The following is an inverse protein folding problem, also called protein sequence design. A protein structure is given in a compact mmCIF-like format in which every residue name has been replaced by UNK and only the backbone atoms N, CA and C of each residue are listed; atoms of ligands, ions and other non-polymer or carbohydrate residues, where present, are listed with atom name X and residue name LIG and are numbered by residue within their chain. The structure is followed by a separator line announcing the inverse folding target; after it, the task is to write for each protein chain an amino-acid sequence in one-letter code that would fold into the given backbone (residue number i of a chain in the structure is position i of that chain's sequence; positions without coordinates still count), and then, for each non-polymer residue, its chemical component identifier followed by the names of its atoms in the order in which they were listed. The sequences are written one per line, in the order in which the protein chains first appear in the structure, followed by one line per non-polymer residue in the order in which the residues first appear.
data_IF_792686435235
#
_entry.id   IF_792686435235
#
_cell.length_a   1.000
_cell.length_b   1.000
_cell.length_c   1.000
_cell.angle_alpha   90.00
_cell.angle_beta   90.00
_cell.angle_gamma   90.00
#
_symmetry.space_group_name_H-M   'P 1'
#
loop_
_entity.id
_entity.type
_entity.pdbx_description
1 polymer ?
#
# COMPACT_ATOMS: atom_id res chain seq x y z
N UNK A 1 -6.16 22.66 -17.80
CA UNK A 1 -7.61 22.76 -17.04
C UNK A 1 -7.10 23.46 -15.54
N UNK A 2 -8.04 24.27 -15.36
CA UNK A 2 -7.85 25.85 -14.69
C UNK A 2 -8.00 25.48 -13.10
N UNK A 3 -7.45 25.95 -12.11
CA UNK A 3 -7.28 26.02 -10.52
C UNK A 3 -9.10 26.55 -10.25
N UNK A 4 -9.99 27.10 -11.35
CA UNK A 4 -11.24 27.86 -11.24
C UNK A 4 -12.23 26.76 -11.37
N UNK A 5 -11.81 25.39 -12.03
CA UNK A 5 -12.59 24.54 -12.39
C UNK A 5 -12.97 23.48 -11.44
N UNK A 6 -11.48 22.92 -10.73
CA UNK A 6 -11.08 22.31 -9.89
C UNK A 6 -11.55 22.93 -8.47
N UNK A 7 -11.89 24.48 -7.59
CA UNK A 7 -12.82 25.37 -6.81
C UNK A 7 -14.00 25.18 -6.93
N UNK A 8 -14.69 25.20 -8.37
CA UNK A 8 -16.29 24.77 -8.73
C UNK A 8 -16.39 23.33 -8.24
N UNK A 9 -15.86 22.67 -8.90
CA UNK A 9 -15.55 21.45 -8.36
C UNK A 9 -15.97 20.62 -6.79
N UNK A 10 -15.42 21.50 -6.05
CA UNK A 10 -14.82 21.24 -4.60
C UNK A 10 -16.24 22.14 -4.15
N UNK A 11 -16.25 22.97 -4.45
CA UNK A 11 -17.46 23.66 -4.33
C UNK A 11 -19.26 22.93 -4.22
N UNK A 12 -19.28 22.69 -5.28
CA UNK A 12 -20.38 22.02 -5.99
C UNK A 12 -20.10 20.44 -4.93
N UNK A 13 -19.05 19.85 -4.57
CA UNK A 13 -18.97 18.69 -3.93
C UNK A 13 -19.09 19.15 -2.18
N UNK A 14 -19.57 19.29 -1.61
CA UNK A 14 -19.79 20.35 -0.42
C UNK A 14 -21.24 20.93 -0.06
N UNK A 15 -21.48 21.59 -0.91
CA UNK A 15 -22.90 22.01 -0.92
C UNK A 15 -24.01 22.54 -2.59
N UNK A 16 -25.07 22.00 -2.83
CA UNK A 16 -25.61 20.73 -2.24
C UNK A 16 -25.21 19.34 -2.15
N UNK A 17 -23.58 19.34 -2.64
CA UNK A 17 -23.24 17.90 -2.60
C UNK A 17 -24.07 16.48 -3.61
N UNK A 18 -23.15 15.24 -3.72
CA UNK A 18 -23.86 14.55 -4.38
C UNK A 18 -24.64 13.17 -3.10
N UNK A 19 -26.15 12.97 -3.75
CA UNK A 19 -27.02 11.74 -3.15
C UNK A 19 -26.28 10.57 -2.45
N UNK A 20 -24.98 10.28 -3.74
CA UNK A 20 -24.42 9.43 -3.18
C UNK A 20 -22.74 9.11 -3.51
N UNK A 21 -21.71 9.26 -2.97
CA UNK A 21 -20.59 9.36 -3.56
C UNK A 21 -19.89 7.96 -3.55
N UNK A 22 -19.51 7.10 -4.37
CA UNK A 22 -18.74 5.89 -4.52
C UNK A 22 -17.04 6.39 -5.01
N UNK A 23 -16.31 5.59 -3.81
CA UNK A 23 -15.21 5.72 -4.31
C UNK A 23 -14.34 3.96 -4.85
N UNK A 24 -14.07 4.04 -6.17
CA UNK A 24 -13.13 2.91 -6.21
C UNK A 24 -12.26 3.94 -6.05
N UNK A 25 -10.86 1.80 -5.86
CA UNK A 25 -10.35 1.83 -5.33
C UNK A 25 -9.90 2.60 -3.73
N UNK A 26 -10.66 2.37 -3.08
CA UNK A 26 -10.84 3.02 -1.60
C UNK A 26 -9.52 2.67 -1.13
N UNK A 27 -8.74 2.20 -1.59
CA UNK A 27 -7.29 1.80 -1.00
C UNK A 27 -6.07 3.63 -1.18
N UNK A 28 -7.00 3.99 -2.22
CA UNK A 28 -6.33 5.33 -2.46
C UNK A 28 -6.35 6.02 -1.18
N UNK A 29 -7.40 6.10 -0.12
CA UNK A 29 -7.84 6.51 0.80
C UNK A 29 -6.83 6.47 1.87
N UNK A 30 -5.38 6.22 1.75
CA UNK A 30 -4.86 5.51 3.07
C UNK A 30 -3.82 6.20 3.80
N UNK A 31 -4.47 7.23 3.89
CA UNK A 31 -4.03 8.81 4.34
C UNK A 31 -4.91 9.56 4.49
N UNK A 32 -5.47 10.11 6.09
CA UNK A 32 -6.17 10.87 6.55
C UNK A 32 -5.64 12.28 6.05
N UNK A 33 -4.48 12.49 6.13
CA UNK A 33 -4.00 13.82 5.47
C UNK A 33 -3.77 14.15 4.10
N UNK A 34 -3.99 13.29 3.38
CA UNK A 34 -4.38 13.14 2.04
C UNK A 34 -4.85 14.03 1.52
N UNK A 35 -5.00 15.44 0.30
CA UNK A 35 -5.38 16.26 0.04
C UNK A 35 -7.09 15.93 -0.23
N UNK A 36 -7.12 14.59 -1.13
CA UNK A 36 -8.10 13.78 -1.64
C UNK A 36 -8.77 13.23 -0.62
N UNK A 37 -8.31 12.99 0.77
CA UNK A 37 -8.84 11.95 1.73
C UNK A 37 -9.81 13.00 2.17
N UNK A 38 -9.44 14.53 2.79
CA UNK A 38 -10.13 15.34 3.52
C UNK A 38 -10.87 16.06 2.23
N UNK A 39 -10.70 16.23 1.38
CA UNK A 39 -11.68 16.40 -0.06
C UNK A 39 -12.61 15.82 0.01
N UNK A 40 -12.88 14.93 -0.29
CA UNK A 40 -13.96 13.38 -0.01
C UNK A 40 -14.49 13.70 1.44
N UNK A 41 -14.05 13.43 2.41
CA UNK A 41 -14.75 13.53 4.03
C UNK A 41 -15.26 15.06 3.75
N UNK A 42 -14.99 16.10 3.19
CA UNK A 42 -15.76 17.41 3.30
C UNK A 42 -16.85 17.24 2.24
N UNK A 43 -17.14 16.31 1.39
CA UNK A 43 -18.01 16.13 0.91
C UNK A 43 -19.24 15.98 1.19
N UNK A 44 -20.66 16.92 1.07
CA UNK A 44 -21.49 16.40 2.00
C UNK A 44 -22.44 15.18 0.94
N UNK A 45 -22.69 14.42 1.75
CA UNK A 45 -23.99 13.20 1.27
C UNK A 45 -24.50 12.80 2.52
N UNK A 46 -25.35 11.94 1.92
CA UNK A 46 -25.27 10.94 2.55
C UNK A 46 -25.47 9.54 2.81
N UNK A 47 -25.09 9.34 1.32
CA UNK A 47 -24.73 7.20 1.58
C UNK A 47 -23.80 7.52 0.57
N UNK A 48 -22.60 6.92 1.39
CA UNK A 48 -21.11 6.27 1.02
C UNK A 48 -20.79 5.12 0.43
N UNK A 49 -19.48 5.07 -0.70
CA UNK A 49 -19.62 3.26 -0.88
C UNK A 49 -17.91 3.49 -1.31
N UNK A 50 -17.35 2.66 -0.34
CA UNK A 50 -15.48 2.14 -1.37
C UNK A 50 -15.96 1.21 -1.83
N UNK A 51 -14.93 1.09 -2.87
CA UNK A 51 -14.97 -0.30 -3.47
C UNK A 51 -13.30 -0.45 -3.33
N UNK A 52 -12.93 -1.83 -3.37
CA UNK A 52 -11.37 -2.12 -3.29
C UNK A 52 -11.22 -3.36 -3.30
N UNK A 53 -10.72 -3.53 -4.66
CA UNK A 53 -10.22 -5.08 -5.28
C UNK A 53 -8.85 -5.90 -4.28
N UNK A 54 -8.07 -5.01 -3.38
CA UNK A 54 -7.03 -5.31 -2.80
C UNK A 54 -7.36 -5.07 -1.35
N UNK A 55 -7.98 -6.69 -0.53
CA UNK A 55 -8.31 -6.69 0.67
C UNK A 55 -6.89 -6.06 1.46
N UNK A 56 -7.03 -5.14 2.21
CA UNK A 56 -6.67 -4.31 3.44
C UNK A 56 -5.49 -5.19 3.63
N UNK A 57 -4.24 -5.81 3.53
CA UNK A 57 -3.33 -6.86 3.97
C UNK A 57 -2.95 -6.61 5.11
N UNK A 58 -2.36 -5.43 5.35
CA UNK A 58 -1.38 -5.03 5.96
C UNK A 58 -1.06 -3.77 7.01
N UNK A 59 -2.14 -3.00 7.45
CA UNK A 59 -2.38 -2.15 7.57
C UNK A 59 -3.79 -1.55 8.26
N UNK A 60 -3.55 -1.63 9.38
CA UNK A 60 -5.05 -1.59 10.04
C UNK A 60 -5.89 -0.23 9.97
N UNK A 61 -4.86 1.16 9.49
CA UNK A 61 -4.94 1.86 10.09
C UNK A 61 -5.33 2.74 8.26
N UNK A 62 -5.55 1.82 7.15
CA UNK A 62 -5.64 2.32 5.77
C UNK A 62 -7.22 1.62 6.42
N UNK A 63 -7.24 0.31 6.85
CA UNK A 63 -8.50 0.18 6.75
C UNK A 63 -9.52 1.19 7.77
N UNK A 64 -9.11 1.43 8.72
CA UNK A 64 -9.64 2.73 9.42
C UNK A 64 -10.27 3.84 8.58
N UNK A 65 -9.24 4.40 7.80
CA UNK A 65 -9.83 5.39 7.27
C UNK A 65 -10.66 5.11 6.10
N UNK A 66 -10.98 3.95 5.66
CA UNK A 66 -11.69 3.75 4.38
C UNK A 66 -12.90 3.88 5.32
N UNK A 67 -13.31 2.84 6.47
CA UNK A 67 -14.31 2.73 7.33
C UNK A 67 -14.89 3.96 7.70
N UNK A 68 -13.68 5.25 8.22
CA UNK A 68 -14.30 6.60 9.09
C UNK A 68 -14.71 7.18 7.68
N UNK A 69 -14.36 6.93 6.46
CA UNK A 69 -14.92 7.74 5.13
C UNK A 69 -16.36 7.14 4.91
N UNK A 70 -16.78 5.89 4.91
CA UNK A 70 -17.82 5.30 4.66
C UNK A 70 -18.81 5.57 5.88
N UNK A 71 -18.39 5.82 7.14
CA UNK A 71 -19.12 5.73 8.23
C UNK A 71 -18.62 6.76 9.29
N UNK A 72 -18.21 7.74 9.04
CA UNK A 72 -17.18 8.93 9.82
C UNK A 72 -17.70 8.70 11.02
N UNK A 73 -16.85 8.28 12.02
CA UNK A 73 -16.50 8.61 13.77
C UNK A 73 -17.03 6.92 14.20
N UNK A 74 -17.48 5.79 12.92
CA UNK A 74 -18.19 4.67 13.89
C UNK A 74 -16.77 4.30 15.03
N UNK A 75 -15.47 4.40 14.19
CA UNK A 75 -14.67 3.13 15.00
C UNK A 75 -14.05 4.29 16.17
N UNK A 76 -14.39 5.77 16.33
CA UNK A 76 -13.90 6.97 17.24
C UNK A 76 -12.39 7.27 16.65
N UNK A 77 -11.64 7.90 17.26
CA UNK A 77 -10.84 8.99 16.92
C UNK A 77 -9.51 7.97 16.82
N UNK A 78 -8.83 8.43 15.92
CA UNK A 78 -7.49 7.59 15.14
C UNK A 78 -6.92 7.18 16.74
N UNK A 79 -7.04 7.72 17.77
CA UNK A 79 -6.08 7.68 18.80
C UNK A 79 -6.59 6.32 19.36
N UNK A 80 -7.84 6.53 19.92
CA UNK A 80 -9.05 4.96 19.94
C UNK A 80 -8.69 4.13 19.30
N UNK A 81 -8.95 4.54 17.91
CA UNK A 81 -9.04 2.83 17.32
C UNK A 81 -7.38 2.22 17.17
N UNK A 82 -6.29 3.00 17.50
CA UNK A 82 -4.85 2.55 17.58
C UNK A 82 -4.52 2.07 18.96
N UNK A 83 -5.06 1.95 20.12
CA UNK A 83 -5.24 1.42 21.27
C UNK A 83 -6.18 0.61 21.43
N UNK A 84 -7.37 0.83 20.99
CA UNK A 84 -8.36 -0.57 21.06
C UNK A 84 -8.14 -1.66 19.96
N UNK A 85 -7.50 -1.26 19.21
CA UNK A 85 -7.57 -2.51 18.04
C UNK A 85 -6.10 -2.77 17.48
N UNK A 86 -5.07 -1.35 16.73
CA UNK A 86 -4.34 -1.44 15.48
C UNK A 86 -3.07 -2.21 17.13
N UNK A 87 -2.64 -1.16 17.93
CA UNK A 87 -1.73 -1.64 18.74
C UNK A 87 -1.66 -3.10 19.41
N UNK A 88 -2.97 -3.51 19.89
CA UNK A 88 -3.01 -5.06 20.53
C UNK A 88 -3.13 -5.94 19.49
N UNK A 89 -3.54 -5.76 18.03
CA UNK A 89 -3.59 -6.50 17.20
C UNK A 89 -2.01 -6.87 16.80
N UNK A 90 -1.28 -5.65 16.54
CA UNK A 90 0.21 -5.67 15.74
C UNK A 90 1.04 -6.29 17.16
N UNK A 91 1.01 -6.53 18.69
CA UNK A 91 1.71 -6.91 19.70
C UNK A 91 1.41 -8.29 19.11
N UNK A 92 -0.05 -8.71 18.88
CA UNK A 92 0.24 -10.57 18.56
C UNK A 92 0.70 -10.91 17.65
N UNK A 93 1.20 -10.24 16.66
CA UNK A 93 1.58 -10.75 15.32
C UNK A 93 3.20 -11.01 15.60
N UNK A 94 3.77 -10.40 16.45
CA UNK A 94 5.39 -10.59 16.49
C UNK A 94 6.14 -12.24 16.86
N UNK A 95 6.91 -12.40 16.58
CA UNK A 95 7.14 -13.80 16.90
C UNK A 95 8.07 -14.09 17.86
N UNK A 96 7.88 -13.69 18.77
CA UNK A 96 8.01 -13.58 20.09
C UNK A 96 7.18 -12.75 20.80
N UNK A 97 6.16 -12.54 20.53
CA UNK A 97 4.55 -12.69 21.03
C UNK A 97 4.28 -13.55 22.40
N UNK A 98 3.46 -13.67 23.53
CA UNK A 98 3.49 -14.26 24.23
C UNK A 98 2.37 -14.52 24.13
N UNK A 99 1.61 -15.73 24.80
CA UNK A 99 0.52 -16.45 24.89
C UNK A 99 -0.72 -15.67 24.91
N UNK A 100 -0.42 -14.74 26.12
CA UNK A 100 -1.74 -13.46 26.25
C UNK A 100 -1.65 -12.46 25.29
N UNK A 101 -1.04 -12.05 24.64
CA UNK A 101 -0.39 -11.46 23.46
C UNK A 101 -1.48 -11.76 22.29
N UNK A 102 -1.25 -13.23 21.97
CA UNK A 102 -1.96 -13.84 20.45
C UNK A 102 -3.18 -13.94 20.98
N UNK A 103 -3.66 -13.84 22.46
CA UNK A 103 -5.02 -14.13 23.00
C UNK A 103 -6.30 -13.18 22.97
N UNK A 104 -5.34 -11.61 23.37
CA UNK A 104 -6.01 -10.68 22.88
C UNK A 104 -5.79 -9.59 21.61
N UNK A 105 -4.77 -10.41 20.49
CA UNK A 105 -5.12 -10.27 19.13
C UNK A 105 -6.17 -10.73 18.81
N UNK A 106 -6.09 -12.02 18.91
CA UNK A 106 -7.58 -12.95 18.21
C UNK A 106 -8.96 -12.37 18.80
N UNK A 107 -9.05 -11.96 19.78
CA UNK A 107 -9.80 -11.01 20.94
C UNK A 107 -10.24 -10.01 20.03
N UNK A 108 -9.21 -9.03 20.30
CA UNK A 108 -10.01 -7.69 19.35
C UNK A 108 -10.04 -7.80 17.76
N UNK A 109 -9.51 -8.29 17.37
CA UNK A 109 -9.90 -8.92 15.88
C UNK A 109 -11.03 -9.15 15.30
N UNK A 110 -11.69 -10.23 16.34
CA UNK A 110 -12.55 -10.63 16.01
C UNK A 110 -13.55 -9.51 16.66
N UNK A 111 -13.62 -8.67 17.50
CA UNK A 111 -14.66 -7.64 18.24
C UNK A 111 -14.56 -6.56 16.74
N UNK A 112 -13.46 -6.28 16.22
CA UNK A 112 -13.40 -5.18 14.84
C UNK A 112 -14.15 -5.88 13.81
N UNK A 113 -14.03 -7.45 13.64
CA UNK A 113 -14.54 -8.11 12.37
C UNK A 113 -16.06 -7.56 12.59
N UNK A 114 -16.56 -8.29 13.57
CA UNK A 114 -17.67 -8.48 14.31
C UNK A 114 -18.95 -7.08 14.08
N UNK A 115 -17.78 -5.89 14.51
CA UNK A 115 -18.36 -4.77 14.62
C UNK A 115 -18.81 -4.38 13.28
N UNK A 116 -17.89 -4.38 11.67
CA UNK A 116 -17.88 -4.34 10.72
C UNK A 116 -18.87 -5.32 9.79
N UNK A 117 -18.98 -6.41 10.23
CA UNK A 117 -19.78 -7.49 9.30
C UNK A 117 -21.40 -6.59 8.90
N UNK A 118 -22.10 -6.01 9.30
CA UNK A 118 -23.11 -5.15 8.99
C UNK A 118 -22.90 -4.00 8.19
N UNK A 119 -21.45 -3.61 7.13
CA UNK A 119 -21.54 -2.97 6.15
C UNK A 119 -20.28 -3.27 5.47
N UNK A 120 -19.07 -4.12 5.91
CA UNK A 120 -18.38 -4.41 5.12
C UNK A 120 -18.56 -5.58 4.28
N UNK A 121 -18.68 -5.93 3.25
CA UNK A 121 -18.70 -6.82 2.02
C UNK A 121 -17.65 -7.45 2.02
N UNK A 122 -16.84 -8.98 2.10
CA UNK A 122 -15.63 -9.06 1.22
C UNK A 122 -16.13 -10.16 0.59
N UNK A 123 -16.46 -10.55 -0.61
CA UNK A 123 -16.18 -11.73 -1.57
C UNK A 123 -14.78 -12.30 -1.91
N UNK A 124 -14.32 -13.78 -1.75
CA UNK A 124 -13.39 -14.24 -1.61
C UNK A 124 -13.53 -14.89 -2.63
N UNK A 125 -11.99 -15.36 -3.60
CA UNK A 125 -11.96 -15.72 -4.74
C UNK A 125 -13.23 -17.07 -4.68
N UNK A 126 -13.29 -17.87 -3.91
CA UNK A 126 -14.64 -19.24 -3.58
C UNK A 126 -15.87 -18.54 -4.58
N UNK A 127 -16.25 -17.64 -4.77
CA UNK A 127 -17.55 -17.11 -5.43
C UNK A 127 -17.41 -17.38 -6.82
N UNK A 128 -15.98 -17.10 -7.22
CA UNK A 128 -15.45 -17.38 -8.97
C UNK A 128 -15.36 -18.73 -8.80
N UNK A 129 -14.52 -19.72 -7.87
CA UNK A 129 -14.39 -21.15 -8.37
C UNK A 129 -15.62 -21.85 -8.82
N UNK A 130 -16.76 -21.27 -8.89
CA UNK A 130 -18.24 -22.23 -9.70
C UNK A 130 -17.77 -22.18 -11.02
N UNK A 131 -17.28 -20.27 -11.15
CA UNK A 131 -17.98 -20.10 -13.04
C UNK A 131 -16.33 -20.08 -13.67
N UNK A 132 -15.71 -19.84 -12.99
CA UNK A 132 -14.07 -19.91 -13.61
C UNK A 132 -13.48 -21.33 -13.61
N UNK A 133 -12.43 -21.85 -14.58
CA UNK A 133 -11.33 -22.70 -14.54
C UNK A 133 -10.69 -22.60 -13.31
N UNK A 134 -10.23 -23.89 -13.18
CA UNK A 134 -9.05 -22.92 -11.76
C UNK A 134 -8.05 -22.88 -12.16
N UNK A 135 -7.66 -21.94 -11.35
CA UNK A 135 -5.71 -20.91 -11.35
C UNK A 135 -4.61 -22.41 -11.19
N UNK A 136 -3.85 -22.17 -12.31
CA UNK A 136 -2.80 -23.25 -11.89
C UNK A 136 -1.64 -22.02 -11.29
N UNK A 137 -1.14 -22.17 -10.47
CA UNK A 137 0.37 -21.12 -9.75
C UNK A 137 1.30 -22.11 -9.48
N UNK A 138 2.61 -21.59 -10.33
CA UNK A 138 3.38 -22.37 -10.38
C UNK A 138 4.80 -21.64 -10.04
N UNK A 139 5.74 -21.64 -8.67
CA UNK A 139 6.84 -20.83 -8.98
C UNK A 139 7.92 -21.69 -9.70
N UNK A 140 8.62 -20.89 -10.49
CA UNK A 140 10.06 -21.49 -10.81
C UNK A 140 11.61 -20.65 -10.52
N UNK A 141 11.95 -21.96 -9.64
CA UNK A 141 13.21 -21.40 -9.04
C UNK A 141 13.98 -21.44 -10.22
N UNK A 142 15.05 -20.17 -10.92
CA UNK A 142 15.62 -20.66 -11.90
C UNK A 142 16.89 -19.76 -10.75
N UNK A 143 18.31 -20.65 -11.35
CA UNK A 143 19.93 -20.22 -10.39
C UNK A 143 20.08 -19.58 -11.75
N UNK A 144 21.02 -18.40 -10.74
CA UNK A 144 21.75 -17.53 -11.11
C UNK A 144 22.71 -18.02 -12.61
N UNK A 145 22.90 -17.15 -13.21
CA UNK A 145 24.36 -17.77 -14.42
C UNK A 145 25.26 -17.42 -13.90
N UNK A 146 26.62 -17.58 -14.17
CA UNK A 146 28.04 -18.16 -13.68
C UNK A 146 28.10 -16.35 -13.40
N UNK A 147 27.61 -15.70 -14.67
CA UNK A 147 28.32 -13.87 -14.83
C UNK A 147 27.05 -13.47 -13.53
N UNK A 148 26.14 -13.72 -13.10
CA UNK A 148 25.37 -12.88 -12.48
C UNK A 148 25.41 -13.10 -10.86
N UNK A 149 26.21 -14.77 -10.65
CA UNK A 149 26.79 -14.74 -9.37
C UNK A 149 28.03 -14.01 -9.29
N UNK A 150 28.63 -13.77 -9.99
CA UNK A 150 30.13 -12.77 -9.94
C UNK A 150 29.93 -11.31 -9.65
N UNK A 151 29.19 -10.88 -10.32
CA UNK A 151 28.61 -9.96 -10.05
C UNK A 151 27.54 -9.21 -8.64
N UNK A 152 26.91 -10.60 -8.53
CA UNK A 152 25.98 -10.01 -7.08
C UNK A 152 27.18 -10.36 -6.22
N UNK A 153 28.31 -11.28 -6.45
CA UNK A 153 29.06 -11.70 -5.40
C UNK A 153 30.11 -10.38 -5.11
N UNK A 154 30.60 -9.85 -6.07
CA UNK A 154 31.14 -8.82 -5.93
C UNK A 154 30.65 -7.43 -5.60
N UNK A 155 29.46 -7.37 -6.32
CA UNK A 155 28.51 -6.13 -5.63
C UNK A 155 28.15 -6.03 -3.88
N UNK A 156 28.24 -7.36 -3.09
CA UNK A 156 27.82 -7.13 -1.76
C UNK A 156 28.81 -7.18 -0.86
N UNK A 157 30.71 -7.58 -1.93
CA UNK A 157 31.70 -7.75 -1.10
C UNK A 157 32.35 -5.63 -1.29
N UNK A 158 31.84 -5.15 -2.08
CA UNK A 158 32.34 -3.89 -2.38
C UNK A 158 31.57 -3.19 -1.32
N UNK A 159 30.00 -3.48 -1.63
CA UNK A 159 29.05 -2.30 -0.59
C UNK A 159 28.27 -3.52 0.57
N UNK A 160 29.25 -3.29 1.70
CA UNK A 160 28.33 -3.67 2.59
C UNK A 160 27.20 -3.04 3.05
N UNK A 161 26.49 -3.56 3.17
CA UNK A 161 24.31 -2.65 3.14
C UNK A 161 24.55 -1.91 4.59
N UNK A 162 24.71 -0.44 3.97
CA UNK A 162 24.66 0.14 5.44
C UNK A 162 23.32 0.54 4.78
N UNK A 163 22.22 0.77 6.45
CA UNK A 163 20.93 0.59 6.29
C UNK A 163 20.51 1.57 5.42
N UNK A 164 21.20 3.15 5.42
CA UNK A 164 20.99 3.94 4.91
C UNK A 164 20.95 3.63 3.20
N UNK A 165 21.38 2.57 2.36
CA UNK A 165 21.36 2.52 1.22
C UNK A 165 20.85 1.29 0.42
N UNK A 166 19.75 0.60 1.33
CA UNK A 166 19.67 -0.58 1.16
C UNK A 166 18.75 -1.13 -0.38
N UNK A 167 18.35 0.60 0.05
CA UNK A 167 17.14 0.53 -1.40
C UNK A 167 17.85 0.72 -3.08
N UNK A 168 18.78 0.93 -2.54
CA UNK A 168 19.52 1.97 -3.72
C UNK A 168 20.31 -0.07 -4.28
N UNK A 169 21.20 -0.34 -2.84
CA UNK A 169 21.58 -1.53 -3.12
C UNK A 169 20.49 -3.08 -4.06
N UNK A 170 19.37 -3.09 -3.32
CA UNK A 170 18.44 -3.72 -3.60
C UNK A 170 18.01 -3.87 -5.62
N UNK A 171 17.97 -2.13 -5.76
CA UNK A 171 17.70 -2.03 -6.81
C UNK A 171 18.84 -1.86 -8.13
N UNK A 172 19.86 -2.15 -7.56
CA UNK A 172 20.90 -2.54 -8.08
C UNK A 172 21.88 -4.01 -8.34
N UNK A 173 20.80 -4.86 -6.95
CA UNK A 173 20.90 -6.56 -7.27
C UNK A 173 19.42 -6.55 -8.15
N UNK A 174 18.64 -6.11 -8.31
CA UNK A 174 17.45 -6.52 -8.95
C UNK A 174 17.89 -6.39 -10.29
N UNK A 175 18.37 -5.72 -11.02
CA UNK A 175 19.11 -5.26 -12.61
C UNK A 175 19.82 -6.51 -12.54
N UNK A 176 21.06 -7.27 -11.86
CA UNK A 176 21.56 -7.79 -11.92
C UNK A 176 20.93 -9.29 -11.98
N UNK A 177 19.76 -9.53 -11.24
CA UNK A 177 19.04 -10.63 -11.16
C UNK A 177 17.90 -10.65 -12.65
N UNK A 178 17.61 -9.49 -12.82
CA UNK A 178 16.58 -9.52 -13.72
C UNK A 178 17.92 -9.62 -15.22
N UNK A 179 18.54 -9.01 -15.72
CA UNK A 179 19.36 -9.38 -16.60
C UNK A 179 21.03 -8.29 -16.38
N UNK A 180 21.94 -8.84 -16.70
CA UNK A 180 23.31 -8.21 -16.47
C UNK A 180 23.58 -6.53 -17.19
N UNK A 181 23.10 -7.34 -18.21
CA UNK A 181 22.65 -6.04 -19.38
C UNK A 181 22.15 -4.27 -18.82
N UNK A 182 21.31 -4.99 -17.73
CA UNK A 182 20.63 -3.78 -17.50
C UNK A 182 21.15 -2.83 -16.51
N UNK A 183 22.50 -3.83 -16.12
CA UNK A 183 23.16 -3.16 -14.94
C UNK A 183 24.13 -2.05 -15.98
N UNK A 184 24.92 -2.68 -16.81
CA UNK A 184 25.92 -2.04 -18.02
C UNK A 184 25.14 -0.76 -18.71
N UNK A 185 23.93 -1.06 -19.15
CA UNK A 185 22.99 0.04 -19.66
C UNK A 185 22.60 1.15 -18.53
N UNK A 186 22.51 1.06 -17.39
CA UNK A 186 22.48 1.94 -15.88
C UNK A 186 23.73 2.55 -16.12
N UNK A 187 24.74 2.25 -15.53
CA UNK A 187 26.10 2.86 -15.66
C UNK A 187 26.36 3.65 -17.09
N UNK A 188 26.28 3.03 -18.12
CA UNK A 188 26.14 3.95 -19.48
C UNK A 188 25.12 4.80 -19.41
N UNK A 189 24.72 4.96 -19.40
CA UNK A 189 23.46 6.34 -19.24
C UNK A 189 23.64 7.00 -18.21
N UNK A 190 24.84 6.89 -16.51
CA UNK A 190 24.76 7.77 -15.66
C UNK A 190 25.92 8.18 -16.25
N UNK A 191 27.24 7.81 -16.76
CA UNK A 191 28.16 8.32 -17.63
C UNK A 191 28.01 9.02 -18.48
N UNK A 192 27.20 9.23 -19.64
CA UNK A 192 26.69 9.89 -20.68
C UNK A 192 26.17 11.37 -20.25
N UNK A 193 25.41 10.98 -18.83
CA UNK A 193 24.64 11.98 -18.12
C UNK A 193 25.93 13.25 -17.28
N UNK A 194 26.25 12.46 -16.53
CA UNK A 194 27.49 13.18 -16.02
C UNK A 194 28.65 13.47 -17.35
N UNK A 195 28.87 13.12 -18.18
CA UNK A 195 29.58 14.23 -19.40
C UNK A 195 28.54 15.19 -19.20
N UNK A 196 27.84 14.88 -20.33
CA UNK A 196 26.36 16.26 -20.65
C UNK A 196 26.57 17.39 -19.66
N UNK A 197 26.51 17.17 -18.58
CA UNK A 197 25.83 18.41 -17.62
C UNK A 197 27.62 19.01 -16.73
N UNK A 198 28.48 17.74 -17.47
CA UNK A 198 30.10 18.39 -17.43
C UNK A 198 30.27 19.57 -18.51
N UNK A 199 29.86 18.98 -19.89
CA UNK A 199 29.53 20.08 -20.59
C UNK A 199 29.15 21.23 -20.75
N UNK A 200 27.73 21.36 -20.25
CA UNK A 200 26.89 22.23 -19.88
C UNK A 200 27.58 23.34 -18.74
N UNK A 201 28.25 23.01 -17.98
CA UNK A 201 29.32 23.40 -16.53
C UNK A 201 30.52 24.35 -17.20
N UNK A 202 30.95 24.13 -17.99
CA UNK A 202 31.74 25.16 -19.06
C UNK A 202 31.67 25.56 -20.04
#
# INVERSE_FOLDING_TARGET
RTLKQLRAFEACLQFPGPDVLVCDEGHMLRNVKSAITSALQGARTARRVALTGSPLQNNLMEYYTMVDFVRQGFLGSTADFRNRFEAPIKNGQHVDSNETDVSMMKHRAHVLHSSLSGFVQRQGVAVLCRQLPPKYETVITVRLSKLQRTLYEQYLKQFRPQYDKLFTTYNQLLRVWNHPDLLRAYYTQAQARAKLQAAQKK
#
